data_IF_769524970072
#
_entry.id   IF_769524970072
#
_cell.length_a   1.000
_cell.length_b   1.000
_cell.length_c   1.000
_cell.angle_alpha   90.00
_cell.angle_beta   90.00
_cell.angle_gamma   90.00
#
_symmetry.space_group_name_H-M   'P 1'
#
loop_
_entity.id
_entity.type
_entity.pdbx_description
1 polymer ?
#
# COMPACT_ATOMS: atom_id res chain seq x y z
N UNK A 1 15.11 -16.18 7.03
CA UNK A 1 14.37 -17.10 6.21
C UNK A 1 14.53 -17.85 4.81
N UNK A 2 14.82 -16.95 4.34
CA UNK A 2 15.13 -16.77 2.37
C UNK A 2 15.89 -17.98 2.04
N UNK A 3 16.67 -17.58 2.99
CA UNK A 3 18.29 -18.62 3.04
C UNK A 3 18.44 -19.85 3.09
N UNK A 4 17.52 -19.87 4.46
CA UNK A 4 17.15 -21.42 4.97
C UNK A 4 16.09 -22.55 4.22
N UNK A 5 14.90 -21.71 3.08
CA UNK A 5 14.09 -21.94 2.04
C UNK A 5 14.88 -22.55 0.75
N UNK A 6 15.95 -22.05 0.88
CA UNK A 6 17.01 -22.67 -0.24
C UNK A 6 17.58 -24.43 -0.15
N UNK A 7 17.69 -24.44 1.78
CA UNK A 7 18.29 -25.76 1.88
C UNK A 7 17.34 -26.59 1.92
N UNK A 8 15.89 -26.15 2.38
CA UNK A 8 14.96 -27.31 2.70
C UNK A 8 14.12 -27.89 1.50
N UNK A 9 13.74 -26.79 0.79
CA UNK A 9 13.27 -27.10 -0.61
C UNK A 9 13.78 -26.59 -1.80
N UNK A 10 14.45 -26.82 -2.53
CA UNK A 10 15.64 -26.56 -3.24
C UNK A 10 14.48 -25.77 -4.26
N UNK A 11 13.58 -26.05 -4.69
CA UNK A 11 12.84 -25.70 -5.77
C UNK A 11 11.38 -24.81 -5.80
N UNK A 12 10.72 -24.99 -4.16
CA UNK A 12 10.21 -24.13 -3.96
C UNK A 12 9.92 -22.53 -3.52
N UNK A 13 10.58 -21.84 -4.12
CA UNK A 13 11.08 -20.82 -4.15
C UNK A 13 9.02 -19.64 -4.66
N UNK A 14 8.38 -20.82 -5.34
CA UNK A 14 7.32 -19.66 -5.26
C UNK A 14 6.44 -19.09 -4.06
N UNK A 15 6.75 -19.13 -2.49
CA UNK A 15 5.83 -18.23 -1.94
C UNK A 15 7.34 -16.74 -1.04
N UNK A 16 8.34 -16.47 -1.99
CA UNK A 16 9.30 -15.75 -1.46
C UNK A 16 8.89 -14.67 -2.74
N UNK A 17 8.42 -15.38 -4.36
CA UNK A 17 8.32 -14.59 -5.37
C UNK A 17 6.67 -13.52 -4.78
N UNK A 18 5.68 -14.17 -4.15
CA UNK A 18 4.87 -14.34 -4.17
C UNK A 18 4.62 -12.90 -3.25
N UNK A 19 5.27 -13.28 -2.26
CA UNK A 19 5.77 -12.28 -1.04
C UNK A 19 6.02 -10.53 -1.42
N UNK A 20 7.32 -10.95 -2.81
CA UNK A 20 7.91 -9.46 -3.03
C UNK A 20 6.55 -8.80 -3.76
N UNK A 21 5.71 -9.59 -4.63
CA UNK A 21 4.51 -8.96 -4.80
C UNK A 21 3.64 -8.27 -4.14
N UNK A 22 3.26 -8.75 -3.02
CA UNK A 22 2.17 -8.28 -2.03
C UNK A 22 3.07 -6.62 -1.46
N UNK A 23 4.61 -6.98 -1.04
CA UNK A 23 4.54 -5.66 -0.21
C UNK A 23 5.10 -5.22 -1.31
N UNK A 24 5.52 -5.09 -3.02
CA UNK A 24 5.46 -3.58 -4.46
C UNK A 24 3.56 -3.57 -3.80
N UNK A 25 3.06 -4.04 -4.01
CA UNK A 25 1.38 -3.72 -4.01
C UNK A 25 0.92 -2.79 -3.40
N UNK A 26 1.23 -3.27 -1.88
CA UNK A 26 1.05 -2.42 -0.31
C UNK A 26 1.77 -1.30 -0.77
N UNK A 27 2.73 -1.21 -0.79
CA UNK A 27 3.93 0.13 -1.31
C UNK A 27 3.13 1.12 -1.80
N UNK A 28 2.70 0.51 -2.91
CA UNK A 28 1.45 1.49 -4.14
C UNK A 28 0.67 1.97 -3.62
N UNK A 29 -0.48 0.92 -2.93
CA UNK A 29 -1.29 1.41 -2.22
C UNK A 29 -1.21 2.04 -0.94
N UNK A 30 -0.40 2.29 -0.46
CA UNK A 30 0.16 2.92 0.50
C UNK A 30 0.52 4.84 -0.19
N UNK A 31 0.75 4.68 -1.45
CA UNK A 31 1.42 6.23 -1.90
C UNK A 31 0.17 6.37 -2.44
N UNK A 32 -0.69 5.53 -2.79
CA UNK A 32 -2.14 6.32 -3.53
C UNK A 32 -2.94 6.81 -3.01
N UNK A 33 -2.93 6.06 -1.38
CA UNK A 33 -3.90 6.78 -0.14
C UNK A 33 -2.87 8.16 0.37
N UNK A 34 -1.74 8.44 0.23
CA UNK A 34 -0.85 9.67 0.78
C UNK A 34 -1.21 10.53 -0.59
N UNK A 35 -1.63 9.87 -1.43
CA UNK A 35 -1.50 11.13 -2.80
C UNK A 35 -3.13 11.95 -2.62
N UNK A 36 -4.20 11.03 -2.62
CA UNK A 36 -5.46 10.90 -2.40
C UNK A 36 -5.64 12.46 -0.94
N UNK A 37 -5.08 11.68 0.17
CA UNK A 37 -5.40 13.24 0.86
C UNK A 37 -4.63 14.40 1.05
N UNK A 38 -3.26 14.35 0.56
CA UNK A 38 -2.56 15.04 -0.18
C UNK A 38 -3.60 16.31 -0.82
N UNK A 39 -4.13 16.05 -1.75
CA UNK A 39 -5.04 15.96 -2.62
C UNK A 39 -6.35 16.63 -2.27
N UNK A 40 -6.85 15.84 -1.10
CA UNK A 40 -8.24 16.65 -0.75
C UNK A 40 -7.39 17.54 0.23
N UNK A 41 -5.97 17.76 0.91
CA UNK A 41 -6.09 18.98 1.65
C UNK A 41 -5.77 19.82 0.51
N UNK A 42 -4.84 19.69 -0.29
CA UNK A 42 -5.19 21.24 -1.35
C UNK A 42 -6.44 21.44 -1.70
N UNK A 43 -7.28 21.08 -1.62
CA UNK A 43 -8.83 21.30 -2.28
C UNK A 43 -9.24 21.82 -0.76
N UNK A 44 -8.90 21.50 0.14
CA UNK A 44 -9.88 22.28 1.10
C UNK A 44 -8.74 22.59 2.55
N UNK A 45 -7.61 22.54 2.16
CA UNK A 45 -6.98 23.29 3.33
C UNK A 45 -6.94 23.14 4.93
N UNK A 46 -7.84 21.90 4.75
CA UNK A 46 -8.19 21.00 6.25
C UNK A 46 -7.80 19.74 6.25
N UNK A 47 -7.66 19.12 7.44
CA UNK A 47 -7.46 17.86 7.53
C UNK A 47 -8.61 17.43 8.32
N UNK A 48 -9.29 17.91 8.87
CA UNK A 48 -10.89 17.75 8.98
C UNK A 48 -11.76 16.56 8.59
N UNK A 49 -11.78 15.28 8.22
CA UNK A 49 -12.76 14.51 7.74
C UNK A 49 -14.04 15.02 7.23
N UNK A 50 -14.67 15.30 8.93
CA UNK A 50 -15.87 15.92 9.03
C UNK A 50 -16.27 17.76 8.18
N UNK A 51 -15.09 18.33 7.79
CA UNK A 51 -15.20 18.98 7.08
C UNK A 51 -15.42 18.82 5.70
N UNK A 52 -15.22 18.00 4.97
CA UNK A 52 -15.06 17.10 3.93
C UNK A 52 -16.39 17.08 3.36
N UNK A 53 -17.17 18.07 2.95
CA UNK A 53 -18.79 18.13 2.59
C UNK A 53 -18.48 18.17 1.31
N UNK A 54 -18.16 17.54 0.37
CA UNK A 54 -17.79 18.29 -1.26
C UNK A 54 -19.57 17.46 -1.92
N UNK A 55 -19.93 16.47 -1.41
CA UNK A 55 -20.61 15.35 -2.03
C UNK A 55 -22.37 15.42 -1.13
N UNK A 56 -22.34 16.04 -0.10
CA UNK A 56 -23.47 15.96 0.36
C UNK A 56 -24.66 17.26 -0.56
N UNK A 57 -25.43 16.53 -1.02
CA UNK A 57 -26.79 17.45 -1.76
C UNK A 57 -27.53 17.88 -0.66
#
# INVERSE_FOLDING_TARGET
>A
LVAFNRYVAPGAVGGQTFALVIITLAACEAAVGLALVMAAYRSLETIHVDEINVMKW
#
